data_IF_354707429330
#
_entry.id   IF_354707429330
#
_cell.length_a   1.000
_cell.length_b   1.000
_cell.length_c   1.000
_cell.angle_alpha   90.00
_cell.angle_beta   90.00
_cell.angle_gamma   90.00
#
_symmetry.space_group_name_H-M   'P 1'
#
loop_
_entity.id
_entity.type
_entity.pdbx_description
1 polymer ?
#
# COMPACT_ATOMS: atom_id res chain seq x y z
N UNK A 1 20.56 -2.68 -8.62
CA UNK A 1 19.45 -2.65 -7.44
C UNK A 1 18.25 -3.40 -7.66
N UNK A 2 18.31 -4.49 -7.32
CA UNK A 2 16.86 -5.44 -7.34
C UNK A 2 15.81 -5.28 -6.60
N UNK A 3 14.43 -5.71 -6.99
CA UNK A 3 13.86 -6.19 -5.89
C UNK A 3 14.09 -6.40 -4.23
N UNK A 4 15.03 -7.38 -4.45
CA UNK A 4 15.29 -8.26 -3.00
C UNK A 4 16.50 -6.79 -2.28
N UNK A 5 17.13 -5.98 -3.05
CA UNK A 5 18.09 -5.06 -2.66
C UNK A 5 16.84 -3.84 -1.50
N UNK A 6 15.93 -3.42 -2.20
CA UNK A 6 14.65 -2.30 -1.77
C UNK A 6 14.24 -2.86 -0.27
N UNK A 7 14.03 -4.62 -0.34
CA UNK A 7 13.44 -5.40 0.45
C UNK A 7 14.69 -5.06 2.06
N UNK A 8 15.70 -5.55 1.30
CA UNK A 8 17.03 -5.41 2.17
C UNK A 8 16.78 -3.87 3.01
N UNK A 9 16.78 -2.89 2.10
CA UNK A 9 17.06 -1.52 2.14
C UNK A 9 15.74 -1.01 3.73
N UNK A 10 14.71 -1.54 3.07
CA UNK A 10 13.74 -1.36 4.19
C UNK A 10 13.95 -2.24 5.61
N UNK A 11 14.25 -2.99 5.32
CA UNK A 11 14.88 -4.32 6.86
C UNK A 11 15.86 -3.21 7.94
N UNK A 12 16.91 -2.74 6.86
CA UNK A 12 17.62 -2.33 7.63
C UNK A 12 17.51 -0.87 8.26
N UNK A 13 16.77 -0.30 7.16
CA UNK A 13 16.25 1.69 7.92
C UNK A 13 15.15 1.55 8.64
N UNK A 14 14.11 0.45 8.98
CA UNK A 14 12.82 0.23 10.06
C UNK A 14 13.19 0.48 10.91
N UNK A 15 13.04 1.57 12.06
CA UNK A 15 13.43 1.69 13.32
C UNK A 15 12.45 0.71 14.60
N UNK A 16 11.52 0.58 13.88
CA UNK A 16 10.46 -0.59 14.92
C UNK A 16 9.62 -1.57 13.37
N UNK A 17 9.27 -2.71 14.08
CA UNK A 17 8.37 -3.79 13.21
C UNK A 17 7.06 -2.87 12.68
N UNK A 18 6.44 -1.82 13.37
CA UNK A 18 5.23 -0.88 12.94
C UNK A 18 6.13 -0.03 11.45
N UNK A 19 7.08 0.51 11.64
CA UNK A 19 8.18 1.41 10.31
C UNK A 19 8.20 1.22 9.65
N UNK A 20 8.63 -1.04 9.88
CA UNK A 20 9.02 -1.49 8.78
C UNK A 20 7.91 -2.26 8.03
N UNK A 21 6.85 -2.23 8.83
CA UNK A 21 5.57 -2.31 7.50
C UNK A 21 4.81 -1.37 7.43
N UNK A 22 4.86 -0.21 7.41
CA UNK A 22 4.44 1.43 6.90
C UNK A 22 5.52 1.21 5.51
N UNK A 23 6.72 1.18 6.08
CA UNK A 23 7.53 1.38 4.86
C UNK A 23 7.14 0.40 3.61
N UNK A 24 6.74 -1.14 4.04
CA UNK A 24 6.76 -1.66 3.19
C UNK A 24 4.93 -1.96 2.04
N UNK A 25 4.29 -1.42 3.09
CA UNK A 25 2.96 -1.20 2.64
C UNK A 25 2.79 0.15 1.62
N UNK A 26 3.93 1.14 1.65
CA UNK A 26 4.26 2.33 0.67
C UNK A 26 5.18 1.60 -0.88
N UNK A 27 5.98 0.68 -0.61
CA UNK A 27 5.97 0.29 -1.38
C UNK A 27 5.42 -0.66 -2.65
N UNK A 28 4.38 -1.35 -1.99
CA UNK A 28 3.38 -2.09 -2.39
C UNK A 28 2.70 -1.79 -3.49
N UNK A 29 2.01 -0.03 -2.52
CA UNK A 29 1.41 0.88 -2.75
C UNK A 29 1.85 1.31 -4.67
N UNK A 30 3.01 1.39 -4.42
CA UNK A 30 3.76 2.37 -5.64
C UNK A 30 3.69 1.09 -7.01
N UNK A 31 3.92 -0.28 -6.14
CA UNK A 31 4.16 -1.39 -7.26
C UNK A 31 2.78 -1.72 -7.83
N UNK A 32 1.63 -1.73 -7.02
CA UNK A 32 0.84 -2.09 -7.88
C UNK A 32 0.07 -0.81 -8.49
N UNK A 33 0.63 0.03 -8.58
CA UNK A 33 0.31 0.94 -9.30
C UNK A 33 0.96 1.27 -10.79
N UNK A 34 2.09 0.72 -10.29
CA UNK A 34 3.42 0.76 -11.71
C UNK A 34 3.20 -0.81 -12.49
N UNK A 35 3.00 -2.05 -11.58
CA UNK A 35 3.70 -3.26 -12.64
C UNK A 35 1.95 -3.60 -13.94
N UNK A 36 2.70 -3.99 -14.97
CA UNK A 36 1.67 -3.99 -16.07
C UNK A 36 0.37 -4.85 -15.69
N UNK A 37 0.76 -5.89 -14.71
CA UNK A 37 -0.45 -6.76 -14.25
C UNK A 37 -1.58 -6.17 -13.82
N UNK A 38 -1.43 -4.89 -13.50
CA UNK A 38 -2.23 -4.17 -12.38
C UNK A 38 -2.82 -2.66 -12.39
N UNK A 39 -1.60 -2.34 -13.34
CA UNK A 39 -1.54 -0.72 -13.50
C UNK A 39 -2.79 -0.74 -14.31
N UNK A 40 -2.89 -1.56 -15.64
CA UNK A 40 -4.49 -1.33 -16.36
C UNK A 40 -5.80 -1.40 -15.65
N UNK A 41 -5.56 -1.97 -14.41
CA UNK A 41 -6.98 -2.21 -13.38
C UNK A 41 -7.02 -1.85 -12.76
N UNK A 42 -6.09 -0.82 -12.00
CA UNK A 42 -6.28 -0.07 -10.51
C UNK A 42 -5.93 1.15 -10.68
N UNK A 43 -7.16 2.10 -10.44
CA UNK A 43 -7.23 3.41 -10.79
C UNK A 43 -6.23 4.27 -9.53
N UNK A 44 -6.46 3.72 -8.72
CA UNK A 44 -5.59 3.88 -7.29
C UNK A 44 -5.53 3.36 -6.22
N UNK A 45 -4.60 3.50 -5.72
CA UNK A 45 -4.37 2.74 -4.24
C UNK A 45 -3.32 3.30 -3.10
N UNK A 46 -4.56 3.38 -2.36
CA UNK A 46 -4.35 4.34 -0.83
C UNK A 46 -3.75 3.16 0.41
N UNK A 47 -3.00 4.01 1.16
CA UNK A 47 -2.66 2.92 2.25
C UNK A 47 -4.33 3.10 3.65
N UNK A 48 -4.01 2.40 4.12
CA UNK A 48 -5.56 2.63 5.17
C UNK A 48 -5.93 3.90 6.04
N UNK A 49 -4.69 4.40 6.14
CA UNK A 49 -4.47 5.63 6.67
C UNK A 49 -4.25 7.16 6.15
N UNK A 50 -4.69 6.88 4.67
CA UNK A 50 -5.01 7.79 3.49
C UNK A 50 -6.27 7.40 2.65
N UNK A 51 -6.72 6.76 2.76
CA UNK A 51 -8.12 6.41 2.53
C UNK A 51 -9.39 7.60 2.78
N UNK A 52 -9.74 8.10 1.68
CA UNK A 52 -10.59 9.19 1.68
C UNK A 52 -12.05 8.51 2.26
N UNK A 53 -12.52 7.40 2.11
CA UNK A 53 -13.84 6.80 2.95
C UNK A 53 -13.62 6.07 4.34
N UNK A 54 -11.88 6.16 4.89
CA UNK A 54 -12.31 5.36 6.12
C UNK A 54 -12.97 5.95 7.12
N UNK A 55 -13.34 7.00 6.82
CA UNK A 55 -14.51 7.16 8.29
C UNK A 55 -15.77 6.54 7.79
N UNK A 56 -16.11 6.07 7.05
CA UNK A 56 -17.59 5.72 6.65
C UNK A 56 -17.48 4.17 7.12
N UNK A 57 -16.03 3.14 7.34
CA UNK A 57 -15.87 2.46 7.85
C UNK A 57 -15.55 2.26 9.13
N UNK A 58 -16.09 3.06 9.94
CA UNK A 58 -15.80 3.35 12.07
C UNK A 58 -14.54 3.75 12.20
N UNK A 59 -13.52 4.17 10.89
CA UNK A 59 -12.55 4.89 11.04
C UNK A 59 -11.43 3.96 11.82
N UNK A 60 -12.15 2.97 12.62
CA UNK A 60 -11.05 2.11 13.71
C UNK A 60 -9.83 1.30 12.81
N UNK A 61 -9.14 1.07 12.92
CA UNK A 61 -8.16 0.07 12.78
C UNK A 61 -8.41 -1.35 12.55
N UNK A 62 -9.03 -1.59 11.03
CA UNK A 62 -9.67 -3.09 10.83
C UNK A 62 -8.49 -4.29 10.38
N UNK A 63 -7.22 -4.03 10.79
CA UNK A 63 -6.41 -4.66 10.07
C UNK A 63 -6.24 -4.71 8.62
N UNK A 64 -6.88 -3.61 7.72
CA UNK A 64 -6.31 -2.98 6.67
C UNK A 64 -5.66 -2.73 6.23
N UNK A 65 -4.35 -2.65 5.47
CA UNK A 65 -3.35 -2.18 5.10
C UNK A 65 -3.57 -1.22 3.89
N UNK A 66 -4.05 -1.50 2.61
CA UNK A 66 -4.19 -1.27 1.27
C UNK A 66 -5.42 -1.03 0.87
N UNK A 67 -6.26 0.05 0.95
CA UNK A 67 -7.18 -0.01 -0.44
C UNK A 67 -6.92 0.43 -1.59
N UNK A 68 -7.46 -0.65 -2.69
CA UNK A 68 -7.31 -0.06 -4.22
C UNK A 68 -8.78 0.64 -4.57
N UNK A 69 -8.65 1.22 -5.98
CA UNK A 69 -9.88 1.26 -7.02
C UNK A 69 -9.95 1.06 -7.93
N UNK A 70 -10.99 0.17 -8.88
CA UNK A 70 -10.61 -0.21 -10.18
C UNK A 70 -11.06 0.41 -10.91
N UNK A 71 -10.95 0.41 -12.16
CA UNK A 71 -11.13 1.64 -13.55
C UNK A 71 -12.84 1.00 -13.62
N UNK A 72 -13.06 0.10 -13.06
CA UNK A 72 -14.63 -0.10 -13.28
C UNK A 72 -15.35 0.34 -11.86
N UNK A 73 -14.51 1.10 -10.73
CA UNK A 73 -15.16 1.79 -9.32
C UNK A 73 -15.26 0.99 -8.68
N UNK A 74 -14.95 -0.17 -8.23
CA UNK A 74 -14.87 -1.15 -7.47
C UNK A 74 -13.80 -1.07 -6.68
N UNK A 75 -13.52 -1.24 -5.21
CA UNK A 75 -12.97 -1.40 -4.13
C UNK A 75 -12.78 -2.74 -3.64
#
# INVERSE_FOLDING_TARGET
>A
MTFIDILNDIRKKAYSEQDKGYRFERLMRSYLLTDPLYANTLESVWLWSDFPFRNDFSGKDTGIDLVARTTAGDF
#
